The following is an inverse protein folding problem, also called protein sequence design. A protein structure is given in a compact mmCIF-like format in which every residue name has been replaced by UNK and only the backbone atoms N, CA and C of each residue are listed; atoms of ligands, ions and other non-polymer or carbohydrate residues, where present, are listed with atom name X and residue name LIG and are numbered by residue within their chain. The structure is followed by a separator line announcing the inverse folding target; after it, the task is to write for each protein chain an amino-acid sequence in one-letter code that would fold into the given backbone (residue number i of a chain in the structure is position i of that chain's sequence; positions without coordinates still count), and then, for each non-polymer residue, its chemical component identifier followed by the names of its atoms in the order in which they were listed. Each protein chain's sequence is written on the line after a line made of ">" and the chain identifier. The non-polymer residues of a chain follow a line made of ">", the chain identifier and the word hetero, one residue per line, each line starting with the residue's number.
data_IF_473307821773
#
_entry.id   IF_473307821773
#
_cell.length_a   1.000
_cell.length_b   1.000
_cell.length_c   1.000
_cell.angle_alpha   90.00
_cell.angle_beta   90.00
_cell.angle_gamma   90.00
#
_symmetry.space_group_name_H-M   'P 1'
#
loop_
_entity.id
_entity.type
_entity.pdbx_description
1 polymer ?
#
# COMPACT_ATOMS: atom_id res chain seq x y z
N UNK A 1 -12.03 16.90 -3.48
CA UNK A 1 -10.52 15.84 -3.66
C UNK A 1 -11.06 14.91 -4.05
N UNK A 2 -10.27 14.29 -5.06
CA UNK A 2 -10.65 12.85 -5.94
C UNK A 2 -11.05 11.42 -4.73
N UNK A 3 -12.21 11.20 -5.12
CA UNK A 3 -12.67 9.69 -4.69
C UNK A 3 -12.61 8.79 -5.72
N UNK A 4 -11.82 8.10 -4.85
CA UNK A 4 -11.60 6.01 -5.53
C UNK A 4 -12.49 5.21 -5.16
N UNK A 5 -13.67 4.77 -5.84
CA UNK A 5 -14.16 3.78 -6.03
C UNK A 5 -13.46 1.80 -5.75
N UNK A 6 -13.53 1.63 -5.07
CA UNK A 6 -12.49 0.27 -4.60
C UNK A 6 -13.54 -1.18 -4.90
N UNK A 7 -12.75 -1.70 -5.47
CA UNK A 7 -13.17 -2.92 -5.56
C UNK A 7 -12.21 -4.28 -5.17
N UNK A 8 -12.55 -5.54 -4.80
CA UNK A 8 -11.61 -6.54 -4.99
C UNK A 8 -12.72 -7.57 -5.52
N UNK A 9 -11.59 -9.05 -5.43
CA UNK A 9 -11.89 -9.89 -5.91
C UNK A 9 -10.87 -11.09 -6.07
N UNK A 10 -11.70 -12.03 -6.53
CA UNK A 10 -11.09 -13.44 -6.94
C UNK A 10 -11.02 -13.86 -7.98
N UNK A 11 -10.51 -14.13 -9.30
CA UNK A 11 -10.45 -14.49 -10.34
C UNK A 11 -9.81 -15.78 -10.58
N UNK A 12 -9.93 -16.69 -11.33
CA UNK A 12 -9.45 -17.87 -11.36
C UNK A 12 -8.37 -17.82 -12.43
N UNK A 13 -7.70 -16.98 -13.39
CA UNK A 13 -7.15 -16.66 -13.91
C UNK A 13 -7.35 -14.98 -14.45
N UNK A 14 -5.48 -14.50 -15.17
CA UNK A 14 -5.18 -13.39 -15.85
C UNK A 14 -6.10 -13.36 -16.16
N UNK A 15 -5.90 -14.40 -17.72
CA UNK A 15 -6.52 -14.16 -19.04
C UNK A 15 -8.29 -14.23 -18.39
N UNK A 16 -8.82 -14.39 -17.36
CA UNK A 16 -10.12 -14.16 -17.26
C UNK A 16 -10.53 -12.74 -16.54
N UNK A 17 -9.29 -12.24 -16.00
CA UNK A 17 -9.34 -10.71 -15.40
C UNK A 17 -9.18 -9.83 -16.55
N UNK A 18 -8.39 -10.12 -17.33
CA UNK A 18 -7.98 -9.23 -18.58
C UNK A 18 -9.44 -9.01 -19.38
N UNK A 19 -10.01 -10.17 -20.17
CA UNK A 19 -11.16 -10.44 -20.64
C UNK A 19 -12.14 -9.49 -20.18
N UNK A 20 -12.62 -9.71 -18.50
CA UNK A 20 -13.71 -9.05 -18.21
C UNK A 20 -13.10 -7.20 -18.19
N UNK A 21 -12.12 -6.78 -18.26
CA UNK A 21 -11.96 -5.64 -18.12
C UNK A 21 -11.25 -4.95 -20.36
N UNK A 22 -11.33 -6.07 -20.87
CA UNK A 22 -11.48 -5.86 -22.56
C UNK A 22 -11.90 -4.34 -22.62
N UNK A 23 -11.84 -3.34 -23.29
CA UNK A 23 -12.32 -2.60 -23.93
C UNK A 23 -11.61 -2.39 -25.62
N UNK A 24 -10.95 -2.97 -25.63
CA UNK A 24 -10.02 -2.82 -27.53
C UNK A 24 -11.21 -2.30 -27.95
N UNK A 25 -12.46 -4.03 -28.21
CA UNK A 25 -13.35 -3.97 -29.29
C UNK A 25 -14.19 -2.77 -29.46
N UNK A 26 -14.59 -2.38 -28.34
CA UNK A 26 -15.76 -0.85 -28.08
C UNK A 26 -14.81 -0.06 -28.75
N UNK A 27 -13.43 0.65 -28.20
CA UNK A 27 -12.55 1.85 -28.63
C UNK A 27 -12.35 1.87 -30.10
N UNK A 28 -12.21 0.61 -30.76
CA UNK A 28 -11.90 0.36 -32.03
C UNK A 28 -13.82 0.53 -32.90
N UNK A 29 -14.67 0.14 -32.28
CA UNK A 29 -15.72 0.74 -32.98
C UNK A 29 -15.88 2.09 -33.06
N UNK A 30 -15.81 2.84 -32.05
CA UNK A 30 -16.03 4.21 -31.72
C UNK A 30 -14.85 4.98 -32.45
N UNK A 31 -13.83 4.31 -32.41
CA UNK A 31 -12.32 4.60 -33.71
C UNK A 31 -13.39 4.90 -35.53
N UNK A 32 -13.87 3.79 -35.66
CA UNK A 32 -14.50 3.67 -36.87
C UNK A 32 -15.48 4.96 -36.99
N UNK A 33 -16.46 4.77 -36.11
CA UNK A 33 -17.38 5.58 -36.24
C UNK A 33 -17.17 7.22 -36.35
N UNK A 34 -16.24 7.74 -35.29
CA UNK A 34 -15.37 8.92 -35.26
C UNK A 34 -14.95 9.40 -36.45
N UNK A 35 -14.24 8.44 -37.74
CA UNK A 35 -13.38 8.80 -38.33
C UNK A 35 -13.90 8.74 -39.85
N UNK A 36 -15.07 7.86 -40.19
CA UNK A 36 -16.11 7.65 -41.10
C UNK A 36 -17.01 9.34 -41.07
N UNK A 37 -17.18 9.42 -42.51
CA UNK A 37 -17.97 10.92 -42.59
C UNK A 37 -19.97 10.11 -42.59
N UNK A 38 -20.71 11.03 -42.15
CA UNK A 38 -21.67 10.65 -42.09
C UNK A 38 -22.03 9.93 -43.86
N UNK A 39 -22.94 8.81 -43.85
CA UNK A 39 -23.42 8.33 -44.87
C UNK A 39 -24.86 8.91 -45.64
N UNK A 40 -25.49 9.25 -44.38
CA UNK A 40 -27.04 10.19 -44.50
C UNK A 40 -27.81 9.15 -44.42
N UNK A 41 -27.36 7.38 -44.10
CA UNK A 41 -28.21 6.50 -43.86
C UNK A 41 -28.19 5.99 -42.32
N UNK A 42 -28.69 5.91 -41.76
CA UNK A 42 -29.38 6.00 -40.17
C UNK A 42 -28.85 4.40 -39.89
N UNK A 43 -29.15 3.56 -40.61
CA UNK A 43 -28.38 2.32 -40.56
C UNK A 43 -26.86 2.16 -40.05
N UNK A 44 -26.16 3.07 -41.06
CA UNK A 44 -24.66 3.05 -41.42
C UNK A 44 -24.16 4.41 -40.36
N UNK A 45 -24.90 4.98 -39.96
CA UNK A 45 -24.37 5.87 -38.90
C UNK A 45 -24.66 5.90 -37.88
N UNK A 46 -24.59 4.31 -36.89
CA UNK A 46 -25.28 4.49 -35.16
C UNK A 46 -24.29 4.58 -34.39
N UNK A 47 -23.94 4.81 -33.65
CA UNK A 47 -23.04 4.31 -32.25
C UNK A 47 -22.72 3.11 -32.31
N UNK A 48 -21.48 2.43 -31.64
CA UNK A 48 -21.24 1.76 -31.63
C UNK A 48 -22.29 0.67 -30.54
N UNK A 49 -22.50 -0.58 -30.95
CA UNK A 49 -23.22 -0.91 -30.16
C UNK A 49 -22.54 -1.54 -28.27
N UNK A 50 -23.71 -1.09 -27.66
CA UNK A 50 -23.51 -0.99 -25.87
C UNK A 50 -23.15 -2.74 -25.57
N UNK A 51 -23.86 -3.40 -26.23
CA UNK A 51 -23.42 -5.10 -26.09
C UNK A 51 -21.86 -5.47 -25.88
N UNK A 52 -21.12 -5.00 -26.84
CA UNK A 52 -19.57 -4.76 -26.80
C UNK A 52 -18.75 -4.24 -25.81
N UNK A 53 -19.32 -3.30 -24.90
CA UNK A 53 -18.60 -3.12 -24.21
C UNK A 53 -17.88 -3.77 -22.88
N UNK A 54 -17.07 -3.49 -22.24
CA UNK A 54 -15.96 -4.51 -21.70
C UNK A 54 -16.93 -4.85 -20.44
N UNK A 55 -16.92 -5.88 -19.61
CA UNK A 55 -18.07 -6.46 -18.83
C UNK A 55 -18.15 -5.69 -17.31
N UNK A 56 -16.92 -5.25 -16.91
CA UNK A 56 -16.90 -3.76 -15.96
C UNK A 56 -17.72 -2.98 -16.18
N UNK A 57 -17.30 -2.23 -16.99
CA UNK A 57 -18.04 -1.44 -17.79
C UNK A 57 -19.67 -1.08 -18.10
N UNK A 58 -20.34 -2.83 -18.39
CA UNK A 58 -21.30 -2.81 -18.64
C UNK A 58 -22.43 -2.61 -16.83
N UNK A 59 -21.61 -3.19 -16.13
CA UNK A 59 -22.27 -3.50 -14.55
C UNK A 59 -22.51 -2.33 -13.99
N UNK A 60 -21.00 -1.02 -14.21
CA UNK A 60 -21.42 -0.04 -13.54
C UNK A 60 -21.99 1.04 -14.12
N UNK A 61 -22.34 0.83 -15.92
CA UNK A 61 -23.16 1.89 -16.51
C UNK A 61 -21.99 2.81 -17.06
N UNK A 62 -21.00 2.79 -17.46
CA UNK A 62 -20.24 3.28 -18.06
C UNK A 62 -19.90 2.61 -19.82
N UNK A 63 -19.69 3.89 -20.36
CA UNK A 63 -19.23 3.37 -21.90
C UNK A 63 -17.58 2.69 -21.93
N UNK A 64 -16.71 3.21 -21.40
CA UNK A 64 -15.52 3.05 -21.44
C UNK A 64 -14.84 3.87 -20.04
N UNK A 65 -13.86 3.48 -19.40
CA UNK A 65 -13.27 3.28 -18.30
C UNK A 65 -11.60 4.20 -18.78
N UNK A 66 -11.40 5.27 -18.26
CA UNK A 66 -10.13 5.54 -18.54
C UNK A 66 -8.81 5.29 -17.77
N UNK A 67 -7.86 4.25 -18.65
CA UNK A 67 -6.72 3.91 -18.07
C UNK A 67 -5.59 4.48 -17.51
N UNK A 68 -5.86 5.83 -17.30
CA UNK A 68 -5.06 7.20 -16.12
C UNK A 68 -5.60 6.83 -15.23
N UNK A 69 -6.73 6.89 -15.07
CA UNK A 69 -7.92 6.98 -13.73
C UNK A 69 -8.09 5.58 -12.84
N UNK A 70 -8.15 4.06 -13.60
CA UNK A 70 -7.88 3.10 -12.97
C UNK A 70 -6.91 2.43 -12.87
N UNK A 71 -6.42 1.80 -11.72
CA UNK A 71 -5.69 0.96 -11.25
C UNK A 71 -6.28 -0.50 -11.06
N UNK A 72 -5.48 -1.38 -12.21
CA UNK A 72 -5.99 -2.72 -12.21
C UNK A 72 -5.31 -3.45 -11.87
N UNK A 73 -5.03 -4.56 -10.56
CA UNK A 73 -3.60 -4.95 -10.00
C UNK A 73 -4.53 -6.63 -10.12
N UNK A 74 -3.59 -7.25 -10.62
CA UNK A 74 -3.66 -8.90 -10.60
C UNK A 74 -2.58 -9.55 -9.83
N UNK A 75 -2.76 -10.23 -9.05
CA UNK A 75 -1.89 -11.21 -7.96
C UNK A 75 -1.99 -12.35 -8.68
N UNK A 76 -1.04 -13.24 -8.57
CA UNK A 76 -0.80 -14.95 -9.51
C UNK A 76 -1.51 -15.56 -7.85
N UNK A 77 -1.21 -15.22 -6.83
CA UNK A 77 -1.53 -16.09 -5.86
C UNK A 77 -2.40 -14.86 -5.28
N UNK A 78 -3.10 -15.62 -4.53
CA UNK A 78 -4.26 -14.76 -3.37
C UNK A 78 -3.35 -14.31 -2.42
N UNK A 79 -3.48 -12.81 -2.01
CA UNK A 79 -3.07 -12.11 -1.15
C UNK A 79 -3.66 -11.82 0.35
N UNK A 80 -3.01 -11.83 1.50
CA UNK A 80 -3.79 -11.20 2.61
C UNK A 80 -3.43 -9.24 2.33
N UNK A 81 -4.83 -8.71 2.96
CA UNK A 81 -4.70 -7.34 3.26
C UNK A 81 -3.44 -6.20 3.26
N UNK A 82 -2.31 -6.91 4.28
CA UNK A 82 -0.99 -6.06 4.34
C UNK A 82 -0.46 -6.21 3.20
N UNK A 83 -0.40 -7.73 1.92
CA UNK A 83 0.28 -7.75 1.04
C UNK A 83 -0.21 -6.69 -0.04
N UNK A 84 -1.61 -5.93 0.18
CA UNK A 84 -2.00 -5.39 -1.14
C UNK A 84 -2.17 -4.10 -0.54
N UNK A 85 -2.01 -3.60 0.51
CA UNK A 85 -1.73 -2.24 0.87
C UNK A 85 -1.10 -1.44 0.25
N UNK A 86 0.33 -1.86 -0.39
CA UNK A 86 1.18 -1.13 -0.89
C UNK A 86 1.30 -0.50 -2.32
N UNK A 87 -0.51 -1.42 -2.87
CA UNK A 87 -0.68 -1.04 -4.23
C UNK A 87 -1.92 -0.48 -4.29
N UNK A 88 -2.79 0.17 -3.14
CA UNK A 88 -3.77 1.13 -3.26
C UNK A 88 -3.53 2.82 -3.41
N UNK A 89 -3.79 3.32 -3.98
CA UNK A 89 -3.48 4.49 -4.79
C UNK A 89 -4.01 5.84 -4.11
N UNK A 90 -4.85 5.44 -2.26
CA UNK A 90 -5.85 6.20 -1.94
C UNK A 90 -5.32 6.22 -0.54
N UNK A 91 -6.07 6.82 0.28
CA UNK A 91 -6.04 6.65 1.71
C UNK A 91 -6.14 5.35 2.31
N UNK A 92 -5.21 4.65 2.64
CA UNK A 92 -4.91 3.17 3.01
C UNK A 92 -5.82 2.86 4.50
N UNK A 93 -5.78 3.84 5.32
CA UNK A 93 -6.73 3.44 6.67
C UNK A 93 -7.80 3.31 6.63
N UNK A 94 -8.54 3.93 5.29
CA UNK A 94 -9.74 4.53 5.06
C UNK A 94 -10.20 3.10 4.19
N UNK A 95 -8.99 2.67 3.34
CA UNK A 95 -9.12 1.20 2.60
C UNK A 95 -9.02 0.18 3.76
N UNK A 96 -8.46 -0.07 4.67
CA UNK A 96 -8.89 -0.96 5.35
C UNK A 96 -9.85 -1.10 6.27
N UNK A 97 -10.77 -0.03 6.90
CA UNK A 97 -11.97 -0.05 7.58
C UNK A 97 -13.08 -0.76 6.21
N UNK A 98 -12.35 -0.50 5.01
CA UNK A 98 -13.92 -1.14 4.38
C UNK A 98 -13.48 -2.43 4.24
N UNK A 99 -12.39 -3.10 4.28
CA UNK A 99 -11.69 -4.20 4.12
C UNK A 99 -12.34 -5.36 5.28
N UNK A 100 -12.23 -4.10 6.51
CA UNK A 100 -12.86 -5.17 7.45
C UNK A 100 -13.75 -5.21 8.00
N UNK A 101 -15.03 -4.05 6.94
CA UNK A 101 -16.35 -4.21 7.34
C UNK A 101 -16.77 -5.08 6.33
N UNK A 102 -16.00 -5.77 5.29
CA UNK A 102 -16.53 -6.93 4.33
C UNK A 102 -15.95 -7.86 5.01
N UNK A 103 -15.34 -8.68 5.92
CA UNK A 103 -14.51 -9.79 5.88
C UNK A 103 -14.17 -10.32 5.00
N UNK A 104 -13.36 -10.23 4.38
CA UNK A 104 -12.34 -10.84 2.80
C UNK A 104 -11.54 -11.75 3.82
N UNK A 105 -11.19 -12.64 3.42
CA UNK A 105 -9.96 -13.95 4.07
C UNK A 105 -8.25 -13.16 3.18
N UNK A 106 -8.97 -13.31 2.13
CA UNK A 106 -8.12 -12.78 0.74
C UNK A 106 -8.75 -12.55 -0.90
N UNK A 107 -7.49 -11.91 -1.51
CA UNK A 107 -7.99 -11.17 -2.60
C UNK A 107 -6.98 -11.31 -3.71
N UNK A 108 -7.22 -11.26 -4.89
CA UNK A 108 -6.20 -11.48 -6.13
C UNK A 108 -6.45 -10.50 -6.87
N UNK A 109 -6.81 -9.85 -7.02
CA UNK A 109 -7.72 -8.37 -7.37
C UNK A 109 -8.07 -7.11 -6.72
N UNK A 110 -7.03 -5.97 -6.62
CA UNK A 110 -7.76 -4.81 -6.34
C UNK A 110 -7.87 -3.89 -7.88
N UNK A 111 -8.63 -3.30 -7.47
CA UNK A 111 -9.59 -2.03 -8.83
C UNK A 111 -9.70 -0.27 -8.12
N UNK A 112 -9.07 0.15 -8.00
CA UNK A 112 -9.48 1.86 -7.73
C UNK A 112 -9.66 2.26 -9.30
N UNK A 113 -11.29 3.11 -8.82
CA UNK A 113 -11.24 3.87 -9.41
C UNK A 113 -11.58 5.20 -9.65
N UNK A 114 -10.86 6.36 -10.11
CA UNK A 114 -12.09 8.03 -10.10
C UNK A 114 -12.40 7.69 -10.90
N UNK A 115 -13.50 8.17 -10.42
CA UNK A 115 -14.93 8.81 -11.38
C UNK A 115 -15.91 9.48 -10.94
N UNK A 116 -15.89 10.83 -11.13
CA UNK A 116 -16.72 11.91 -10.14
C UNK A 116 -18.43 11.59 -11.13
N UNK A 117 -18.93 10.89 -12.16
CA UNK A 117 -19.90 10.44 -12.44
C UNK A 117 -20.44 9.40 -11.48
N UNK A 118 -19.62 8.44 -11.15
CA UNK A 118 -20.35 7.58 -10.28
C UNK A 118 -19.89 7.13 -9.36
N UNK A 119 -21.91 7.08 -9.05
CA UNK A 119 -22.16 6.30 -7.61
C UNK A 119 -22.19 5.59 -7.24
N UNK A 120 -22.61 5.35 -5.97
CA UNK A 120 -21.91 4.08 -5.25
C UNK A 120 -23.05 2.56 -5.31
N UNK A 121 -24.63 3.59 -5.77
CA UNK A 121 -25.65 2.75 -6.06
C UNK A 121 -25.06 1.50 -7.49
N UNK A 122 -24.51 2.69 -8.77
CA UNK A 122 -23.96 1.69 -9.63
C UNK A 122 -22.71 1.29 -9.56
N UNK A 123 -21.65 1.86 -8.46
CA UNK A 123 -20.55 0.96 -8.81
C UNK A 123 -21.10 -0.41 -8.12
N UNK A 124 -22.00 -0.65 -6.88
CA UNK A 124 -22.21 -1.67 -6.36
C UNK A 124 -22.74 -2.61 -6.91
N UNK A 125 -23.14 -2.63 -8.16
CA UNK A 125 -23.91 -3.31 -9.26
C UNK A 125 -22.92 -4.76 -9.86
N UNK A 126 -21.87 -4.60 -9.96
CA UNK A 126 -20.87 -5.32 -10.08
C UNK A 126 -21.06 -6.85 -9.55
N UNK A 127 -21.36 -8.22 -10.66
CA UNK A 127 -21.28 -9.33 -10.10
C UNK A 127 -20.09 -10.36 -10.07
N UNK A 128 -19.38 -10.02 -10.61
CA UNK A 128 -17.76 -10.54 -9.97
C UNK A 128 -16.77 -9.90 -9.19
N UNK A 129 -17.03 -8.84 -9.03
CA UNK A 129 -16.05 -7.58 -8.07
C UNK A 129 -17.33 -7.47 -6.44
N UNK A 130 -16.33 -7.37 -5.32
CA UNK A 130 -17.01 -7.20 -4.36
C UNK A 130 -16.64 -5.05 -5.03
N UNK A 131 -17.58 -4.61 -4.30
CA UNK A 131 -17.65 -3.24 -3.93
C UNK A 131 -17.04 -3.05 -2.39
N UNK A 132 -16.37 -2.18 -2.16
CA UNK A 132 -16.29 -2.04 -0.58
C UNK A 132 -16.34 -0.68 -0.34
N UNK A 133 -16.62 0.26 -1.23
CA UNK A 133 -16.60 1.85 -0.74
C UNK A 133 -16.50 2.54 -1.88
N UNK A 134 -15.63 4.11 -1.35
CA UNK A 134 -15.10 4.77 -1.66
C UNK A 134 -14.12 5.34 -0.91
N UNK A 135 -12.69 5.54 -1.28
CA UNK A 135 -11.89 6.60 -0.10
C UNK A 135 -11.34 7.82 -0.59
N UNK A 136 -11.04 8.69 -0.07
CA UNK A 136 -10.32 9.72 -0.60
C UNK A 136 -8.74 9.56 -1.51
N UNK A 137 -8.95 10.04 -2.32
CA UNK A 137 -7.95 9.87 -3.55
C UNK A 137 -6.42 10.62 -2.72
N UNK A 138 -5.12 10.18 -3.18
CA UNK A 138 -4.17 11.31 -2.83
C UNK A 138 -4.85 12.66 -3.36
N UNK A 139 -4.36 13.84 -2.58
CA UNK A 139 -4.04 15.04 -2.89
C UNK A 139 -2.46 15.21 -3.27
N UNK A 140 -2.10 16.12 -4.28
CA UNK A 140 -0.97 16.63 -4.14
C UNK A 140 0.04 16.98 -2.98
N UNK A 141 -0.93 16.91 -2.22
CA UNK A 141 -0.49 17.62 -0.75
C UNK A 141 -0.86 16.68 0.64
N UNK A 142 -1.77 15.45 0.36
CA UNK A 142 -2.25 14.90 1.29
C UNK A 142 -1.96 13.24 1.85
N UNK A 143 -1.50 12.80 2.17
CA UNK A 143 -1.32 11.36 2.84
C UNK A 143 -1.11 10.24 2.24
N UNK A 144 -0.59 9.56 1.65
CA UNK A 144 -0.21 8.01 1.60
C UNK A 144 -0.08 7.93 3.08
N UNK A 145 -0.97 7.35 3.84
CA UNK A 145 -1.14 7.11 5.29
C UNK A 145 0.04 8.06 6.08
N UNK A 146 -0.15 9.46 6.79
CA UNK A 146 -0.33 9.42 8.22
C UNK A 146 -0.40 7.90 8.94
N UNK A 147 -0.38 6.88 9.00
CA UNK A 147 0.42 5.38 9.81
C UNK A 147 2.00 5.85 9.90
N UNK A 148 2.66 6.04 10.55
CA UNK A 148 3.72 6.36 11.10
C UNK A 148 4.06 4.88 11.25
N UNK A 149 5.15 4.68 10.53
CA UNK A 149 5.52 2.98 10.50
C UNK A 149 6.87 3.44 11.09
N UNK A 150 7.06 2.43 12.13
CA UNK A 150 7.72 1.73 12.87
C UNK A 150 8.86 0.60 11.96
N UNK A 151 10.20 0.88 12.06
CA UNK A 151 10.94 0.18 11.65
C UNK A 151 12.01 -0.14 12.87
N UNK A 152 11.94 -1.34 13.21
CA UNK A 152 12.83 -1.72 14.33
C UNK A 152 13.95 -2.77 13.77
N UNK A 153 15.14 -2.24 14.47
CA UNK A 153 16.41 -2.98 13.98
C UNK A 153 17.09 -3.43 15.52
N UNK A 154 17.78 -3.88 15.55
CA UNK A 154 18.44 -4.68 17.26
C UNK A 154 19.75 -4.74 16.91
N UNK A 155 20.97 -4.81 17.87
CA UNK A 155 21.96 -4.64 17.25
C UNK A 155 22.32 -6.08 17.92
N UNK A 156 23.16 -7.00 17.04
CA UNK A 156 23.45 -8.15 16.83
C UNK A 156 24.63 -8.53 17.63
N UNK A 157 25.80 -7.79 17.84
CA UNK A 157 26.70 -8.40 18.73
C UNK A 157 27.79 -6.59 19.54
N UNK A 158 28.82 -7.26 20.22
CA UNK A 158 29.42 -6.09 21.29
C UNK A 158 30.36 -4.75 19.80
N UNK A 159 30.52 -4.92 18.19
CA UNK A 159 30.93 -4.44 17.58
C UNK A 159 30.26 -3.37 16.70
N UNK A 160 30.84 -1.94 16.79
CA UNK A 160 30.55 -0.84 16.05
C UNK A 160 29.98 -1.23 14.96
N UNK A 161 28.06 -1.11 15.07
CA UNK A 161 27.79 -0.62 14.06
C UNK A 161 28.24 0.91 12.93
N UNK A 162 28.42 0.38 12.12
CA UNK A 162 28.48 2.15 11.20
C UNK A 162 27.58 3.22 11.91
N UNK A 163 26.52 2.97 12.76
CA UNK A 163 25.56 3.64 13.26
C UNK A 163 26.59 4.50 14.70
N UNK A 164 26.85 3.54 15.16
CA UNK A 164 27.75 3.62 16.29
C UNK A 164 28.86 4.97 16.06
N UNK A 165 29.87 4.71 15.07
CA UNK A 165 30.61 5.19 14.55
C UNK A 165 30.45 6.38 14.17
N UNK A 166 28.82 6.77 13.92
CA UNK A 166 28.19 7.73 13.70
C UNK A 166 27.36 9.00 14.11
N UNK A 167 27.91 8.11 15.80
CA UNK A 167 27.25 9.09 17.18
C UNK A 167 28.52 10.10 17.23
N UNK A 168 27.21 11.33 17.74
CA UNK A 168 28.31 12.62 18.11
C UNK A 168 28.58 12.31 19.65
N UNK A 169 29.41 13.64 19.94
CA UNK A 169 29.87 13.38 21.68
C UNK A 169 28.64 12.77 22.66
N UNK A 170 27.52 13.69 22.57
CA UNK A 170 26.63 13.47 23.24
C UNK A 170 25.94 11.84 22.87
N UNK A 171 25.97 10.97 22.49
CA UNK A 171 25.40 9.60 21.72
C UNK A 171 23.95 9.75 20.98
N UNK A 172 23.86 11.27 20.36
CA UNK A 172 22.74 11.77 19.88
C UNK A 172 23.39 11.23 18.04
N UNK A 173 22.33 10.61 17.46
CA UNK A 173 22.23 9.69 15.92
C UNK A 173 21.44 11.39 15.32
N UNK A 174 21.57 11.88 14.41
CA UNK A 174 21.13 12.66 13.52
C UNK A 174 20.10 12.14 12.42
N UNK A 175 18.57 12.58 12.24
CA UNK A 175 18.26 12.36 11.26
C UNK A 175 18.96 12.02 9.95
N UNK A 176 20.11 12.98 9.54
CA UNK A 176 20.89 13.44 7.79
C UNK A 176 21.57 12.26 7.97
N UNK A 177 22.27 11.63 9.09
CA UNK A 177 22.74 10.31 9.12
C UNK A 177 22.75 9.31 9.01
N UNK A 178 21.14 9.07 9.46
CA UNK A 178 20.53 7.73 9.59
C UNK A 178 19.95 7.65 8.06
N UNK A 179 19.56 8.90 7.24
CA UNK A 179 19.08 9.16 5.71
C UNK A 179 20.29 8.41 4.94
N UNK A 180 21.69 9.03 5.52
CA UNK A 180 22.35 8.28 5.23
C UNK A 180 23.25 6.84 5.26
N UNK A 181 23.01 5.98 6.18
CA UNK A 181 23.06 4.59 6.65
C UNK A 181 22.49 3.87 5.78
N UNK A 182 21.08 4.35 5.76
CA UNK A 182 19.97 3.34 5.45
C UNK A 182 19.51 3.71 3.70
N UNK A 183 20.13 4.79 3.21
CA UNK A 183 19.93 5.14 1.74
C UNK A 183 18.80 5.49 1.43
N UNK A 184 18.33 6.24 2.27
CA UNK A 184 16.55 6.65 2.66
C UNK A 184 16.82 7.91 2.09
N UNK A 185 15.58 8.88 2.13
CA UNK A 185 15.20 10.45 1.79
C UNK A 185 14.82 11.11 3.12
N UNK A 186 15.56 12.03 4.13
CA UNK A 186 15.39 12.52 5.49
C UNK A 186 14.25 13.12 5.52
N UNK A 187 13.49 13.76 4.53
CA UNK A 187 12.17 14.00 4.20
C UNK A 187 11.13 12.82 4.92
N UNK A 188 11.40 11.87 4.64
CA UNK A 188 10.10 10.81 4.89
C UNK A 188 10.62 10.07 6.41
N UNK A 189 10.92 11.17 7.08
CA UNK A 189 11.92 10.46 8.67
C UNK A 189 11.26 11.30 9.31
N UNK A 190 9.89 11.02 9.85
CA UNK A 190 9.59 11.98 11.16
C UNK A 190 9.81 11.80 12.56
N UNK A 191 10.72 10.56 12.93
CA UNK A 191 11.22 10.25 14.15
C UNK A 191 12.00 9.21 13.95
N UNK A 192 13.29 9.52 14.96
CA UNK A 192 13.91 8.53 15.40
C UNK A 192 14.16 8.31 16.65
N UNK A 193 13.96 6.98 17.30
CA UNK A 193 14.55 6.39 18.30
C UNK A 193 15.33 5.72 18.93
N UNK A 194 16.64 6.13 19.16
CA UNK A 194 18.04 5.47 19.23
C UNK A 194 18.23 5.19 20.50
N UNK A 195 18.70 3.98 21.09
CA UNK A 195 18.98 3.37 22.48
C UNK A 195 20.06 2.72 22.01
N UNK A 196 20.98 3.20 23.21
CA UNK A 196 22.88 2.29 23.41
C UNK A 196 23.13 3.21 24.49
N UNK A 197 23.82 1.19 25.04
CA UNK A 197 24.08 1.07 26.05
C UNK A 197 25.36 0.36 26.43
N UNK A 198 26.76 0.05 27.43
CA UNK A 198 27.66 -0.22 27.39
C UNK A 198 27.69 -1.54 27.24
N UNK A 199 26.51 -2.08 28.67
CA UNK A 199 26.38 -3.65 28.55
C UNK A 199 24.51 -4.06 28.25
N UNK A 200 24.43 -5.59 27.78
CA UNK A 200 23.17 -5.95 26.59
C UNK A 200 22.20 -5.88 27.90
N UNK A 201 21.33 -5.24 28.00
CA UNK A 201 19.95 -4.86 28.99
C UNK A 201 18.43 -6.03 27.82
N UNK A 202 17.76 -5.81 28.89
CA UNK A 202 16.44 -6.97 28.39
C UNK A 202 15.69 -6.02 27.16
N UNK A 203 15.54 -7.04 26.01
CA UNK A 203 14.90 -6.32 24.52
C UNK A 203 13.82 -5.59 24.77
N UNK A 204 13.13 -6.45 25.91
CA UNK A 204 11.17 -5.96 26.33
C UNK A 204 11.59 -4.57 27.24
N UNK A 205 12.09 -5.10 28.31
CA UNK A 205 12.21 -3.42 28.90
C UNK A 205 12.72 -2.11 27.86
N UNK A 206 13.75 -2.41 26.95
CA UNK A 206 14.10 -1.26 26.16
C UNK A 206 12.87 -1.10 25.20
N UNK A 207 12.41 -1.85 24.46
CA UNK A 207 11.22 -1.45 23.59
C UNK A 207 10.18 -0.91 24.63
N UNK A 208 9.71 -1.22 25.96
CA UNK A 208 8.68 -0.67 26.34
C UNK A 208 8.61 1.20 26.85
N UNK A 209 10.21 1.09 27.10
CA UNK A 209 10.66 1.88 27.44
C UNK A 209 10.58 3.08 26.35
N UNK A 210 11.52 2.64 25.56
CA UNK A 210 11.64 3.56 24.23
C UNK A 210 10.27 3.64 23.19
N UNK A 211 9.85 2.98 23.20
CA UNK A 211 8.38 3.14 21.92
C UNK A 211 7.27 3.56 22.87
N UNK A 212 7.44 4.60 22.54
CA UNK A 212 5.85 5.53 23.32
C UNK A 212 3.96 4.79 23.22
N UNK A 213 4.55 4.58 22.05
CA UNK A 213 3.42 3.30 21.54
C UNK A 213 2.84 2.01 22.03
N UNK A 214 2.10 2.18 23.51
CA UNK A 214 2.42 0.23 23.93
C UNK A 214 2.01 -0.60 23.14
N UNK A 215 0.77 -0.44 21.92
CA UNK A 215 0.08 -1.24 21.17
C UNK A 215 1.75 -1.63 19.88
N UNK A 216 2.18 -1.04 19.78
CA UNK A 216 3.37 -0.91 18.57
C UNK A 216 4.51 -2.05 19.79
N UNK A 217 4.85 -1.09 20.70
CA UNK A 217 5.63 -1.62 21.57
C UNK A 217 5.05 -3.52 21.91
N UNK A 218 4.35 -3.60 21.99
CA UNK A 218 3.84 -5.60 22.14
C UNK A 218 3.90 -6.03 20.72
N UNK A 219 3.41 -5.52 19.97
CA UNK A 219 3.78 -6.31 18.61
C UNK A 219 5.45 -6.34 17.78
N UNK A 220 5.91 -5.11 18.46
CA UNK A 220 7.56 -5.78 17.88
C UNK A 220 8.29 -6.51 19.22
N UNK A 221 7.54 -6.40 20.55
CA UNK A 221 8.16 -7.69 21.38
C UNK A 221 7.68 -8.85 20.64
N UNK A 222 6.45 -9.52 20.81
CA UNK A 222 6.33 -10.05 19.89
C UNK A 222 7.12 -10.58 18.62
N UNK A 223 7.13 -9.93 18.27
CA UNK A 223 8.11 -10.23 16.83
C UNK A 223 9.71 -10.80 16.75
N UNK A 224 9.56 -9.61 18.21
CA UNK A 224 11.49 -10.38 18.80
C UNK A 224 11.25 -12.22 18.78
N UNK A 225 10.47 -11.93 20.01
CA UNK A 225 10.14 -13.59 20.31
C UNK A 225 9.95 -14.63 19.11
N UNK A 226 9.24 -14.18 18.16
CA UNK A 226 8.80 -15.23 17.09
C UNK A 226 10.18 -15.55 16.25
N UNK A 227 10.79 -14.37 15.75
CA UNK A 227 12.04 -14.21 15.38
C UNK A 227 13.19 -15.45 16.33
N UNK A 228 13.00 -15.79 17.86
CA UNK A 228 14.21 -15.82 18.21
C UNK A 228 15.81 -14.98 18.09
N UNK A 229 15.55 -13.73 18.40
CA UNK A 229 16.49 -12.56 18.08
C UNK A 229 17.11 -12.76 19.42
N UNK A 230 17.81 -12.89 20.12
CA UNK A 230 18.42 -12.87 21.15
C UNK A 230 17.52 -11.85 22.18
N UNK A 231 17.01 -12.23 23.51
CA UNK A 231 16.48 -11.32 24.23
C UNK A 231 17.03 -10.42 25.24
N UNK A 232 18.88 -10.05 25.09
CA UNK A 232 19.64 -8.79 25.48
C UNK A 232 19.68 -8.25 24.07
N UNK A 233 19.75 -7.12 23.96
CA UNK A 233 20.61 -5.92 22.93
C UNK A 233 21.41 -4.94 24.30
N UNK A 234 22.31 -4.54 23.57
CA UNK A 234 23.09 -3.07 23.89
C UNK A 234 22.68 -1.90 22.85
N UNK A 235 21.73 -1.97 21.89
CA UNK A 235 21.71 -1.07 20.82
C UNK A 235 20.11 -1.80 20.12
N UNK A 236 19.17 -0.30 20.02
CA UNK A 236 17.87 -0.36 19.21
C UNK A 236 17.82 1.16 18.47
N UNK A 237 17.70 0.40 16.99
CA UNK A 237 17.15 1.98 16.60
C UNK A 237 15.21 1.11 16.12
N UNK A 238 14.51 2.61 16.13
CA UNK A 238 13.16 2.38 16.11
C UNK A 238 13.14 3.91 14.83
N UNK A 239 13.17 3.38 14.34
CA UNK A 239 12.78 4.39 12.85
C UNK A 239 11.04 4.74 12.23
N UNK A 240 10.43 5.86 12.64
CA UNK A 240 9.21 6.28 12.25
C UNK A 240 9.46 7.22 10.71
N UNK A 241 8.76 6.55 10.05
CA UNK A 241 8.40 7.30 9.10
C UNK A 241 7.24 7.45 8.16
N UNK A 242 6.98 8.33 7.31
CA UNK A 242 5.42 8.65 7.16
C UNK A 242 4.94 7.59 5.74
N UNK A 243 5.60 6.97 5.21
CA UNK A 243 5.64 6.25 4.19
C UNK A 243 6.36 5.20 4.70
N UNK A 244 5.83 3.35 3.92
CA UNK A 244 6.26 2.59 3.46
C UNK A 244 7.83 2.22 2.95
N UNK A 245 8.67 1.96 3.79
CA UNK A 245 9.90 1.65 3.18
C UNK A 245 10.45 0.23 3.12
N UNK A 246 10.74 -0.48 2.06
CA UNK A 246 11.74 -1.76 1.33
C UNK A 246 13.10 -1.76 1.72
N UNK A 247 13.60 -2.51 2.97
CA UNK A 247 14.36 -2.83 3.71
C UNK A 247 15.08 -3.77 3.01
N UNK A 248 16.69 -3.93 2.58
CA UNK A 248 16.99 -5.35 2.11
C UNK A 248 17.62 -5.67 3.76
N UNK A 249 17.69 -6.93 4.23
CA UNK A 249 17.75 -7.72 4.96
C UNK A 249 18.94 -7.43 5.20
N UNK A 250 19.18 -7.26 6.82
CA UNK A 250 20.84 -7.18 7.95
C UNK A 250 22.08 -7.01 7.22
N UNK A 251 21.98 -5.68 6.69
CA UNK A 251 22.95 -4.83 6.94
C UNK A 251 23.93 -3.85 8.06
N UNK A 252 25.03 -3.21 8.13
CA UNK A 252 25.69 -2.67 9.61
C UNK A 252 25.24 -3.14 11.24
N UNK A 253 25.74 -4.64 11.29
CA UNK A 253 25.36 -5.29 11.86
C UNK A 253 24.32 -5.31 12.89
N UNK A 254 23.24 -4.87 12.25
CA UNK A 254 21.59 -4.38 12.88
C UNK A 254 20.88 -6.22 12.20
N UNK A 255 20.25 -6.48 13.11
CA UNK A 255 18.78 -7.33 13.15
C UNK A 255 17.92 -6.55 12.32
N UNK A 256 17.45 -6.34 11.29
CA UNK A 256 15.64 -5.95 11.13
C UNK A 256 15.03 -7.32 11.52
N UNK A 257 14.29 -6.26 12.39
CA UNK A 257 12.71 -7.08 13.02
C UNK A 257 12.00 -6.95 12.71
N UNK A 258 11.18 -5.81 11.83
CA UNK A 258 10.10 -5.82 10.97
C UNK A 258 9.44 -4.75 11.07
N UNK A 259 8.83 -4.28 10.42
CA UNK A 259 7.92 -2.90 10.30
C UNK A 259 6.39 -3.20 10.79
N UNK A 260 5.88 -2.14 11.95
CA UNK A 260 4.88 -1.77 12.25
C UNK A 260 3.75 -0.20 12.58
N UNK A 261 3.14 -0.64 12.03
CA UNK A 261 2.25 0.73 11.83
C UNK A 261 1.14 1.14 12.89
N UNK A 262 0.98 2.25 12.96
CA UNK A 262 0.71 3.12 14.59
C UNK A 262 -1.28 2.40 14.06
N UNK A 263 -1.71 1.95 14.44
CA UNK A 263 -3.72 2.31 14.49
C UNK A 263 -4.62 2.96 14.15
#
# INVERSE_FOLDING_TARGET
>A
MAELHIWVANFESEEAFEKYFDQVSYLKAWSIYDNEPPTGKEEDDQEPDPEIRCQFCKEIGIDTYDEDFIVLKYYHKRQQINDVLNDVPGNTSAFLKLYEENSIDSINVLIAYENHDLNQESASKTEKLIYLGAIPGLSDNDDKANLNTHYLWLGKDETSSSILESLNDDKQLSKDKIAEILGIDRQIIKEVNFYYTENKENVDEIIMTQVEDYNIAEQMILKVDELGVNSTTNLMLDLIVSQYLKFEENKHNLVYIGSFSEE
#
